data_IF_514360510450
#
_entry.id   IF_514360510450
#
_cell.length_a   1.000
_cell.length_b   1.000
_cell.length_c   1.000
_cell.angle_alpha   90.00
_cell.angle_beta   90.00
_cell.angle_gamma   90.00
#
_symmetry.space_group_name_H-M   'P 1'
#
loop_
_entity.id
_entity.type
_entity.pdbx_description
1 polymer ?
#
# COMPACT_ATOMS: atom_id res chain seq x y z
N UNK A 1 11.49 22.31 -9.94
CA UNK A 1 12.61 21.76 -8.90
C UNK A 1 11.98 22.90 -7.39
N UNK A 2 11.63 21.78 -6.50
CA UNK A 2 10.96 22.34 -5.36
C UNK A 2 11.73 22.70 -4.21
N UNK A 3 12.59 24.00 -4.01
CA UNK A 3 13.71 23.88 -2.40
C UNK A 3 12.73 23.27 -1.47
N UNK A 4 13.35 22.53 -1.05
CA UNK A 4 13.50 22.39 0.45
C UNK A 4 14.28 23.34 1.53
N UNK A 5 13.28 24.21 2.09
CA UNK A 5 14.04 25.23 2.58
C UNK A 5 13.99 24.66 4.15
N UNK A 6 15.11 25.20 4.87
CA UNK A 6 16.02 24.77 6.41
C UNK A 6 14.93 24.68 7.75
N UNK A 7 15.26 23.56 8.23
CA UNK A 7 14.73 23.65 9.48
C UNK A 7 14.87 24.55 10.21
N UNK A 8 13.72 25.21 10.96
CA UNK A 8 13.85 26.25 11.65
C UNK A 8 13.48 26.28 13.06
N UNK A 9 14.32 26.00 14.27
CA UNK A 9 13.84 26.08 15.63
C UNK A 9 12.81 27.45 15.84
N UNK A 10 11.90 26.64 16.13
CA UNK A 10 10.57 28.22 16.31
C UNK A 10 10.48 27.94 18.27
N UNK A 11 10.62 29.33 18.63
CA UNK A 11 10.94 29.14 20.21
C UNK A 11 10.63 27.99 21.54
N UNK A 12 11.23 27.89 22.00
CA UNK A 12 11.19 27.14 23.35
C UNK A 12 11.23 25.53 22.87
N UNK A 13 12.55 25.07 22.84
CA UNK A 13 12.67 23.64 22.92
C UNK A 13 11.75 22.42 22.69
N UNK A 14 10.63 22.32 21.68
CA UNK A 14 10.15 21.03 21.65
C UNK A 14 9.62 21.09 20.36
N UNK A 15 9.29 21.62 19.66
CA UNK A 15 8.63 21.61 17.91
C UNK A 15 9.58 22.42 17.29
N UNK A 16 9.65 21.11 16.25
CA UNK A 16 11.04 21.29 15.14
C UNK A 16 9.63 21.07 13.85
N UNK A 17 9.86 22.25 13.19
CA UNK A 17 8.96 22.44 11.73
C UNK A 17 9.78 22.63 10.62
N UNK A 18 9.43 21.69 9.41
CA UNK A 18 9.59 21.69 8.39
C UNK A 18 8.99 22.59 7.65
N UNK A 19 9.23 23.27 6.63
CA UNK A 19 8.80 23.89 5.75
C UNK A 19 9.05 23.65 4.20
N UNK A 20 7.68 23.25 3.52
CA UNK A 20 7.51 23.06 2.44
C UNK A 20 6.44 23.30 1.46
N UNK A 21 6.85 24.39 0.46
CA UNK A 21 6.02 25.09 -0.57
C UNK A 21 4.98 26.45 0.31
N UNK A 22 5.68 26.71 1.23
CA UNK A 22 5.25 27.70 2.02
C UNK A 22 4.58 28.23 2.94
N UNK A 23 4.44 26.44 3.62
CA UNK A 23 3.39 25.37 4.50
C UNK A 23 4.27 25.34 5.74
N UNK A 24 4.16 25.42 6.83
CA UNK A 24 4.76 24.95 8.06
C UNK A 24 4.52 23.40 8.03
N UNK A 25 5.15 22.55 8.83
CA UNK A 25 4.89 21.24 9.18
C UNK A 25 5.19 20.81 9.95
N UNK A 26 5.05 20.09 11.30
CA UNK A 26 5.73 19.30 12.15
C UNK A 26 6.62 18.36 11.36
N UNK A 27 7.89 18.05 12.14
CA UNK A 27 8.82 16.89 11.79
C UNK A 27 8.47 15.64 12.30
N UNK A 28 9.37 15.08 11.46
CA UNK A 28 8.63 13.33 11.93
C UNK A 28 9.05 13.29 13.68
N UNK A 29 9.21 13.68 14.33
CA UNK A 29 9.50 13.74 15.76
C UNK A 29 8.36 13.98 16.40
N UNK A 30 7.42 15.68 16.13
CA UNK A 30 6.95 16.22 16.41
C UNK A 30 5.52 15.93 16.01
N UNK A 31 5.64 15.28 14.88
CA UNK A 31 4.05 14.82 14.32
C UNK A 31 4.02 13.27 15.20
N UNK A 32 4.87 12.48 16.01
CA UNK A 32 4.32 11.26 16.11
C UNK A 32 2.80 11.13 17.07
N UNK A 33 2.38 10.13 16.32
CA UNK A 33 0.83 9.82 16.32
C UNK A 33 0.23 9.73 17.69
N UNK A 34 1.38 9.46 18.73
CA UNK A 34 1.34 8.75 19.81
C UNK A 34 1.09 9.84 20.80
N UNK A 35 1.66 10.62 20.31
CA UNK A 35 1.67 11.94 21.65
C UNK A 35 -0.05 13.11 21.36
N UNK A 36 -0.67 12.81 19.86
CA UNK A 36 -2.08 13.44 19.77
C UNK A 36 -3.26 12.99 20.23
N UNK A 37 -3.28 11.44 20.89
CA UNK A 37 -4.04 10.70 21.58
C UNK A 37 -5.31 10.93 20.34
N UNK A 38 -5.58 10.40 19.08
CA UNK A 38 -6.80 10.28 18.59
C UNK A 38 -6.93 8.85 18.50
N UNK A 39 -8.64 9.47 18.29
CA UNK A 39 -9.61 8.38 18.45
C UNK A 39 -9.77 7.66 19.79
N UNK A 40 -8.88 8.18 21.25
CA UNK A 40 -9.17 7.79 22.46
C UNK A 40 -10.32 8.71 23.31
N UNK A 41 -10.76 7.27 23.88
CA UNK A 41 -11.71 8.06 24.95
C UNK A 41 -13.37 7.60 24.41
N UNK A 42 -14.14 7.40 25.07
CA UNK A 42 -15.87 6.74 24.40
C UNK A 42 -16.97 8.07 24.95
N UNK A 43 -16.97 8.51 24.07
CA UNK A 43 -16.54 8.78 22.75
C UNK A 43 -15.40 9.36 22.76
N UNK A 44 -14.46 9.39 21.57
CA UNK A 44 -13.31 10.08 21.92
C UNK A 44 -13.88 11.65 21.46
N UNK A 45 -12.79 13.09 22.10
CA UNK A 45 -13.36 14.31 21.81
C UNK A 45 -13.68 14.72 20.20
N UNK A 46 -14.50 15.24 20.13
CA UNK A 46 -14.62 15.95 18.08
C UNK A 46 -13.43 16.34 17.91
N UNK A 47 -12.39 17.03 18.60
CA UNK A 47 -11.40 17.35 17.62
C UNK A 47 -10.34 16.28 17.69
N UNK A 48 -10.23 15.65 18.33
CA UNK A 48 -9.40 13.96 18.50
C UNK A 48 -10.23 12.65 17.49
N UNK A 49 -10.81 12.87 16.82
CA UNK A 49 -11.61 12.23 16.11
C UNK A 49 -11.21 11.81 14.24
N UNK A 50 -10.60 10.81 13.91
CA UNK A 50 -10.23 10.93 13.17
C UNK A 50 -11.43 9.98 11.97
N UNK A 51 -12.12 10.56 10.83
CA UNK A 51 -12.81 9.93 10.26
C UNK A 51 -13.10 10.24 8.69
N UNK A 52 -13.33 9.65 7.79
CA UNK A 52 -13.75 9.93 6.47
C UNK A 52 -15.03 11.27 6.35
N UNK A 53 -15.71 11.34 7.38
CA UNK A 53 -16.77 12.07 7.61
C UNK A 53 -16.41 13.62 7.47
N UNK A 54 -15.04 13.57 8.57
CA UNK A 54 -14.89 14.84 9.04
C UNK A 54 -13.34 15.11 8.15
N UNK A 55 -13.30 14.09 7.21
CA UNK A 55 -12.02 14.16 5.95
C UNK A 55 -10.93 14.57 6.28
N UNK A 56 -10.12 14.42 7.94
CA UNK A 56 -9.01 14.30 8.72
C UNK A 56 -8.08 12.75 8.42
N UNK A 57 -8.75 11.75 7.43
CA UNK A 57 -7.55 10.75 7.66
C UNK A 57 -6.96 10.83 6.66
N UNK A 58 -6.55 11.62 5.47
CA UNK A 58 -5.58 12.08 4.75
C UNK A 58 -5.24 13.53 4.78
N UNK A 59 -5.18 14.04 5.96
CA UNK A 59 -4.49 15.04 6.54
C UNK A 59 -3.57 15.20 7.38
N UNK A 60 -2.51 15.27 7.51
CA UNK A 60 -1.12 16.12 8.37
C UNK A 60 -1.93 16.67 9.90
N UNK A 61 -1.17 16.07 11.02
CA UNK A 61 -0.65 14.94 11.04
C UNK A 61 -1.19 13.78 11.15
N UNK A 62 -2.54 13.57 10.74
CA UNK A 62 -3.62 12.58 11.24
C UNK A 62 -3.14 11.40 10.69
N UNK A 63 -2.95 11.58 9.13
CA UNK A 63 -2.42 10.73 8.19
C UNK A 63 -1.40 9.34 8.81
N UNK A 64 -0.20 9.62 9.24
CA UNK A 64 0.45 8.91 10.07
C UNK A 64 -0.18 8.22 11.14
N UNK A 65 -1.54 8.56 11.91
CA UNK A 65 -1.97 7.34 12.62
C UNK A 65 -2.98 6.66 11.54
N UNK A 66 -3.98 7.18 10.75
CA UNK A 66 -4.58 6.59 9.57
C UNK A 66 -3.90 5.62 9.11
N UNK A 67 -2.95 5.44 8.93
CA UNK A 67 -2.27 4.35 8.06
C UNK A 67 -1.46 3.16 8.69
N UNK A 68 -1.61 3.21 9.87
CA UNK A 68 -1.83 1.83 10.95
C UNK A 68 -3.10 1.50 11.54
N UNK A 69 -4.40 2.62 10.93
CA UNK A 69 -5.76 2.14 11.81
C UNK A 69 -6.66 1.55 10.75
N UNK A 70 -6.56 1.82 9.27
CA UNK A 70 -6.85 1.72 8.69
C UNK A 70 -8.30 0.50 8.61
N UNK A 71 -8.07 -0.17 9.07
CA UNK A 71 -9.40 -1.30 10.04
C UNK A 71 -10.38 -0.66 10.99
N UNK A 72 -9.89 0.67 11.47
CA UNK A 72 -10.70 1.12 12.41
C UNK A 72 -11.65 1.85 11.56
N UNK A 73 -11.17 2.24 10.36
CA UNK A 73 -11.63 3.35 9.61
C UNK A 73 -12.78 2.81 8.03
N UNK A 74 -12.71 1.87 7.70
CA UNK A 74 -13.32 0.60 6.50
C UNK A 74 -13.05 -0.23 6.64
N UNK A 75 -14.52 -0.92 6.47
CA UNK A 75 -14.50 -2.38 6.06
C UNK A 75 -13.58 -2.57 5.64
N UNK A 76 -13.17 -3.95 5.94
CA UNK A 76 -11.98 -4.96 5.36
C UNK A 76 -12.54 -6.18 5.60
N UNK A 77 -11.74 -7.52 4.88
CA UNK A 77 -11.35 -8.25 4.79
C UNK A 77 -10.07 -9.01 5.16
N UNK A 78 -10.06 -9.98 5.98
CA UNK A 78 -8.82 -10.76 6.53
C UNK A 78 -8.22 -11.25 5.59
N UNK A 79 -6.66 -11.64 5.65
CA UNK A 79 -5.76 -12.35 4.78
C UNK A 79 -5.42 -12.95 5.98
N UNK A 80 -5.91 -14.42 6.57
CA UNK A 80 -5.39 -14.98 7.58
C UNK A 80 -4.18 -16.19 6.76
N UNK A 81 -3.21 -15.85 8.25
CA UNK A 81 -1.47 -15.98 7.95
C UNK A 81 -1.64 -18.00 8.23
N UNK A 82 -2.85 -18.53 8.66
CA UNK A 82 -2.75 -19.93 9.08
C UNK A 82 -2.29 -20.36 10.36
N UNK A 83 -2.21 -21.94 10.52
CA UNK A 83 -2.33 -21.94 11.76
C UNK A 83 -0.75 -22.44 12.57
N UNK A 84 0.23 -22.37 11.05
CA UNK A 84 1.54 -22.68 11.00
C UNK A 84 2.39 -21.76 11.37
N UNK A 85 3.92 -22.24 12.11
CA UNK A 85 4.74 -20.92 12.49
C UNK A 85 5.26 -20.35 11.22
N UNK A 86 5.56 -18.99 11.34
CA UNK A 86 6.48 -17.92 10.22
C UNK A 86 7.75 -18.45 10.00
N UNK A 87 7.40 -18.37 8.43
CA UNK A 87 8.92 -18.21 7.53
C UNK A 87 9.65 -18.06 8.23
N UNK A 88 11.28 -18.18 9.27
CA UNK A 88 12.29 -17.36 9.36
C UNK A 88 13.05 -16.40 8.33
N UNK A 89 12.86 -15.50 8.84
CA UNK A 89 13.77 -13.90 8.32
C UNK A 89 14.98 -13.87 9.15
N UNK A 90 16.19 -14.66 8.84
CA UNK A 90 17.62 -14.81 9.67
C UNK A 90 17.72 -13.26 9.80
N UNK A 91 18.23 -12.57 10.92
CA UNK A 91 18.35 -11.43 11.32
C UNK A 91 20.31 -11.80 11.83
N UNK A 92 20.83 -10.54 10.86
CA UNK A 92 21.84 -9.70 11.34
C UNK A 92 22.32 -8.10 11.60
N UNK A 93 21.64 -8.17 12.66
CA UNK A 93 20.96 -6.38 13.05
C UNK A 93 22.60 -5.60 13.10
N UNK A 94 23.00 -4.37 11.99
CA UNK A 94 24.25 -3.41 12.20
C UNK A 94 23.26 -2.12 12.26
N UNK A 95 22.09 -2.15 13.15
CA UNK A 95 21.07 -0.94 13.07
C UNK A 95 22.55 -0.03 13.49
N UNK A 96 22.74 -0.12 14.54
CA UNK A 96 23.67 0.88 14.89
C UNK A 96 24.61 1.73 14.39
N UNK A 97 25.29 0.54 13.30
CA UNK A 97 26.60 0.91 12.28
C UNK A 97 25.50 2.13 11.51
N UNK A 98 24.27 1.24 10.65
CA UNK A 98 23.87 2.06 9.79
C UNK A 98 22.68 3.38 10.27
N UNK A 99 22.51 3.27 11.51
CA UNK A 99 22.22 4.80 12.31
C UNK A 99 23.35 5.80 11.59
N UNK A 100 24.47 5.55 12.33
CA UNK A 100 25.49 6.54 12.08
C UNK A 100 26.06 6.79 10.65
N UNK A 101 25.66 5.82 9.17
CA UNK A 101 26.06 6.62 8.12
C UNK A 101 25.73 7.84 7.87
N UNK A 102 26.51 8.50 7.23
CA UNK A 102 26.19 9.78 6.52
C UNK A 102 26.03 9.72 5.16
N UNK A 103 25.34 10.50 4.16
CA UNK A 103 25.13 10.35 2.85
C UNK A 103 24.96 12.05 2.25
N UNK A 104 25.15 12.32 0.90
CA UNK A 104 25.24 13.45 0.51
C UNK A 104 23.97 13.56 0.08
N UNK A 105 23.23 14.01 0.08
CA UNK A 105 21.99 14.35 -1.11
C UNK A 105 22.00 15.22 -2.05
N UNK A 106 20.69 15.17 -3.20
CA UNK A 106 20.87 16.07 -4.34
C UNK A 106 20.88 17.26 -4.34
N UNK A 107 21.38 18.12 -2.86
CA UNK A 107 21.23 19.33 -2.90
C UNK A 107 22.72 19.42 -2.50
N UNK A 108 23.68 18.63 -2.12
CA UNK A 108 24.89 18.67 -1.76
C UNK A 108 25.41 18.95 -0.20
N UNK A 109 24.12 18.37 0.50
CA UNK A 109 23.99 18.54 2.15
C UNK A 109 24.44 17.29 2.61
N UNK A 110 25.22 17.10 3.61
CA UNK A 110 25.66 15.98 4.16
C UNK A 110 24.87 15.49 5.63
N UNK A 111 23.90 14.92 5.54
CA UNK A 111 22.61 14.07 5.99
C UNK A 111 23.38 13.19 6.80
N UNK A 112 22.84 12.89 8.62
CA UNK A 112 22.51 11.28 9.00
C UNK A 112 21.92 10.77 8.51
N UNK A 113 21.71 9.29 8.75
CA UNK A 113 20.77 8.74 7.70
C UNK A 113 19.89 8.15 8.86
N UNK A 114 19.76 8.25 10.17
CA UNK A 114 18.50 8.43 11.35
C UNK A 114 17.74 9.49 11.21
N UNK A 115 18.73 10.52 11.16
CA UNK A 115 17.87 12.08 10.67
C UNK A 115 17.15 12.13 9.72
N UNK A 116 17.47 11.57 8.51
CA UNK A 116 17.03 11.26 6.94
C UNK A 116 15.38 10.49 6.97
N UNK A 117 15.54 9.64 8.32
CA UNK A 117 13.85 8.83 8.49
C UNK A 117 13.21 9.58 8.93
N UNK A 118 13.49 10.74 10.12
CA UNK A 118 12.31 11.67 10.47
C UNK A 118 11.90 12.80 9.16
N UNK A 119 13.05 13.33 8.52
CA UNK A 119 12.99 14.06 7.89
C UNK A 119 11.93 13.80 6.54
N UNK A 120 11.77 12.34 6.16
CA UNK A 120 11.10 11.24 5.58
C UNK A 120 9.72 10.97 6.63
N UNK A 121 8.96 11.32 7.22
CA UNK A 121 8.35 10.26 8.23
C UNK A 121 7.80 9.30 8.19
N UNK A 122 9.25 8.52 7.76
CA UNK A 122 9.86 6.87 8.22
C UNK A 122 8.79 6.84 9.49
N UNK A 123 7.93 5.66 8.79
CA UNK A 123 6.52 5.23 10.19
C UNK A 123 8.08 3.59 10.32
N UNK A 124 8.45 3.27 8.97
CA UNK A 124 8.55 1.53 9.42
C UNK A 124 9.78 1.80 8.29
N UNK A 125 11.04 0.67 8.60
CA UNK A 125 11.77 0.65 7.68
C UNK A 125 12.36 -1.00 8.22
N UNK A 126 12.83 -1.89 7.06
CA UNK A 126 13.59 -3.11 6.94
C UNK A 126 14.37 -3.19 5.75
N UNK A 127 15.55 -3.74 6.42
CA UNK A 127 16.35 -3.50 4.94
C UNK A 127 16.71 -5.28 4.65
N UNK A 128 16.80 -5.98 3.75
CA UNK A 128 16.97 -7.08 3.52
C UNK A 128 18.14 -7.33 2.97
N UNK A 129 19.50 -8.18 3.47
CA UNK A 129 20.63 -7.92 2.64
C UNK A 129 20.79 -9.85 2.55
N UNK A 130 20.96 -10.28 1.38
CA UNK A 130 20.77 -11.95 0.89
C UNK A 130 20.21 -12.52 2.47
N UNK A 131 18.67 -12.36 2.16
CA UNK A 131 17.75 -12.39 3.02
C UNK A 131 17.95 -12.87 4.44
N UNK A 132 18.54 -11.88 5.01
CA UNK A 132 19.16 -11.82 6.44
C UNK A 132 18.92 -9.92 6.50
N UNK A 133 17.85 -10.12 7.41
CA UNK A 133 17.77 -8.50 7.82
C UNK A 133 18.71 -8.14 8.62
N UNK A 134 19.29 -6.66 7.84
CA UNK A 134 20.81 -6.08 8.68
C UNK A 134 19.79 -4.64 9.20
N UNK A 135 18.57 -4.29 8.96
CA UNK A 135 18.38 -2.90 9.74
C UNK A 135 16.82 -2.98 10.10
N UNK A 136 16.42 -2.86 10.65
CA UNK A 136 14.99 -3.16 10.77
C UNK A 136 14.69 -1.85 12.26
N UNK A 137 13.91 -0.47 11.61
CA UNK A 137 13.13 0.60 12.91
C UNK A 137 11.76 0.31 12.48
N UNK A 138 11.25 0.90 13.71
CA UNK A 138 9.85 1.50 14.09
C UNK A 138 9.44 2.50 14.55
N UNK A 139 8.41 3.30 14.16
CA UNK A 139 8.44 4.73 14.80
C UNK A 139 7.09 4.97 15.03
N UNK A 140 6.27 6.10 15.07
CA UNK A 140 5.09 6.27 15.42
C UNK A 140 4.15 5.57 15.82
N UNK A 141 3.14 4.87 15.57
CA UNK A 141 2.29 4.00 15.77
C UNK A 141 2.65 2.64 15.06
N UNK A 142 3.37 2.53 14.35
CA UNK A 142 3.90 1.46 13.81
C UNK A 142 4.96 0.60 14.85
N UNK A 143 4.43 -0.66 14.90
CA UNK A 143 5.15 -1.93 15.46
C UNK A 143 5.23 -3.28 14.87
N UNK A 144 5.88 -3.87 14.85
CA UNK A 144 6.48 -5.51 14.35
C UNK A 144 4.82 -6.12 13.91
N UNK A 145 4.09 -6.15 15.13
CA UNK A 145 2.96 -6.73 14.55
C UNK A 145 1.67 -5.82 14.04
N UNK A 146 2.11 -4.52 13.73
CA UNK A 146 1.10 -3.94 13.55
C UNK A 146 1.12 -3.65 11.89
N UNK A 147 -0.09 -3.71 11.38
CA UNK A 147 -0.38 -3.70 10.09
C UNK A 147 -0.48 -1.93 9.45
N UNK A 148 0.26 -1.63 8.28
CA UNK A 148 0.46 -0.37 7.80
C UNK A 148 -0.35 -0.63 6.42
N UNK A 149 -0.99 0.37 6.26
CA UNK A 149 -1.16 0.68 4.73
C UNK A 149 -0.33 0.65 3.68
N UNK A 150 -0.36 -0.26 2.53
CA UNK A 150 0.77 -0.77 1.35
C UNK A 150 0.73 0.49 0.87
N UNK A 151 -0.73 1.25 0.66
CA UNK A 151 -0.92 2.31 -0.56
C UNK A 151 -0.78 1.27 -2.53
N UNK A 152 -0.07 1.94 -3.15
CA UNK A 152 -0.60 1.27 -4.49
C UNK A 152 0.88 -0.23 -4.80
N UNK A 153 1.60 -0.66 -3.33
CA UNK A 153 2.18 -1.72 -3.54
C UNK A 153 1.47 -2.96 -3.49
N UNK A 154 -0.10 -2.33 -2.75
CA UNK A 154 -1.01 -3.43 -3.39
C UNK A 154 -1.10 -4.05 -4.36
N UNK A 155 -0.62 -3.27 -5.66
CA UNK A 155 -0.88 -3.80 -7.19
C UNK A 155 0.20 -4.46 -7.49
N UNK A 156 1.06 -5.10 -6.80
CA UNK A 156 2.53 -5.55 -6.72
C UNK A 156 1.90 -7.32 -6.65
N UNK A 157 1.16 -6.94 -5.24
CA UNK A 157 0.54 -8.24 -5.15
C UNK A 157 -0.53 -8.59 -6.22
N UNK A 158 -1.38 -7.95 -6.67
CA UNK A 158 -1.89 -8.24 -7.33
C UNK A 158 -2.04 -8.71 -8.90
N UNK A 159 -0.81 -8.04 -9.36
CA UNK A 159 -0.03 -7.93 -10.63
C UNK A 159 0.48 -9.27 -10.00
N UNK A 160 1.17 -10.11 -9.00
CA UNK A 160 1.85 -11.55 -8.81
C UNK A 160 0.90 -12.42 -9.07
N UNK A 161 -0.21 -12.12 -8.36
CA UNK A 161 -1.78 -13.64 -8.38
C UNK A 161 -1.96 -13.36 -9.92
N UNK A 162 -2.23 -11.96 -10.24
CA UNK A 162 -2.82 -12.36 -11.78
C UNK A 162 -1.54 -12.97 -12.89
N UNK A 163 -0.33 -12.85 -12.94
CA UNK A 163 0.41 -13.39 -13.22
C UNK A 163 0.88 -14.86 -13.66
N UNK A 164 0.58 -15.19 -12.18
CA UNK A 164 0.71 -16.47 -11.50
C UNK A 164 -0.67 -17.36 -12.25
N UNK A 165 -1.21 -16.64 -12.00
CA UNK A 165 -3.02 -17.30 -12.55
C UNK A 165 -3.14 -17.25 -14.14
N UNK A 166 -2.14 -16.05 -15.14
CA UNK A 166 -1.70 -16.55 -16.17
C UNK A 166 -1.06 -17.92 -16.70
N UNK A 167 0.30 -18.00 -15.55
CA UNK A 167 0.98 -19.30 -16.09
C UNK A 167 0.52 -20.42 -15.82
N UNK A 168 -0.66 -20.76 -14.89
CA UNK A 168 -1.26 -22.00 -14.45
C UNK A 168 -2.55 -21.99 -15.61
N UNK A 169 -2.63 -21.09 -16.81
CA UNK A 169 -3.38 -21.26 -17.76
C UNK A 169 -4.73 -21.05 -16.79
N UNK A 170 -5.36 -20.67 -16.05
CA UNK A 170 -6.55 -19.99 -15.13
C UNK A 170 -6.87 -18.81 -16.04
N UNK A 171 -5.92 -17.75 -16.13
CA UNK A 171 -5.79 -16.53 -17.13
C UNK A 171 -5.57 -16.96 -18.27
N UNK A 172 -6.15 -16.10 -19.12
CA UNK A 172 -6.14 -16.33 -21.21
C UNK A 172 -5.70 -14.61 -21.00
N UNK A 173 -4.79 -14.13 -20.90
CA UNK A 173 -4.22 -12.89 -20.78
C UNK A 173 -4.50 -11.84 -22.07
N UNK A 174 -4.45 -12.87 -23.30
CA UNK A 174 -4.99 -12.44 -24.24
C UNK A 174 -6.87 -12.42 -24.51
N UNK A 175 -7.57 -12.69 -23.96
CA UNK A 175 -8.94 -12.31 -23.65
C UNK A 175 -8.92 -10.97 -23.58
N UNK A 176 -10.59 -10.47 -24.18
CA UNK A 176 -10.55 -9.28 -23.85
C UNK A 176 -11.35 -9.06 -21.90
N UNK A 177 -11.57 -7.99 -21.53
CA UNK A 177 -12.03 -7.75 -20.72
C UNK A 177 -13.52 -8.42 -20.58
N UNK A 178 -14.24 -7.73 -21.32
CA UNK A 178 -15.91 -8.03 -21.37
C UNK A 178 -16.23 -9.94 -21.91
N UNK A 179 -14.96 -10.29 -22.16
CA UNK A 179 -15.22 -12.00 -21.75
C UNK A 179 -14.94 -12.59 -20.39
N UNK A 180 -14.51 -11.76 -19.50
CA UNK A 180 -14.66 -12.46 -18.13
C UNK A 180 -15.37 -11.82 -17.42
N UNK A 181 -15.72 -10.50 -17.47
CA UNK A 181 -16.79 -9.76 -16.83
C UNK A 181 -17.41 -8.86 -18.22
N UNK A 182 -18.55 -9.11 -18.17
CA UNK A 182 -19.92 -8.49 -19.23
C UNK A 182 -20.30 -7.77 -18.73
N UNK A 183 -20.70 -7.61 -17.88
CA UNK A 183 -20.91 -5.48 -17.52
C UNK A 183 -20.02 -4.69 -17.29
N UNK A 184 -18.80 -4.78 -17.90
CA UNK A 184 -17.77 -3.85 -18.34
C UNK A 184 -18.10 -3.98 -20.20
N UNK A 185 -19.20 -4.13 -20.50
CA UNK A 185 -19.72 -4.38 -21.99
C UNK A 185 -19.86 -2.41 -22.14
N UNK A 186 -19.39 -1.84 -23.09
CA UNK A 186 -19.84 -0.54 -23.42
C UNK A 186 -19.05 0.19 -22.51
N UNK A 187 -17.76 -0.06 -21.54
CA UNK A 187 -17.24 0.77 -21.17
C UNK A 187 -15.59 0.88 -21.63
N UNK A 188 -14.93 1.90 -21.17
CA UNK A 188 -13.52 1.71 -22.05
C UNK A 188 -12.87 0.38 -22.00
N UNK A 189 -13.20 -0.46 -20.49
CA UNK A 189 -12.23 -1.79 -20.74
C UNK A 189 -13.06 -2.78 -21.59
N UNK A 190 -13.98 -2.65 -22.46
CA UNK A 190 -14.72 -3.57 -22.97
C UNK A 190 -14.08 -4.53 -24.05
N UNK A 191 -12.99 -4.00 -25.13
CA UNK A 191 -12.04 -4.59 -25.50
C UNK A 191 -10.92 -4.62 -25.66
N UNK A 192 -10.21 -4.13 -24.18
CA UNK A 192 -9.00 -4.21 -24.00
C UNK A 192 -8.98 -5.60 -23.44
N UNK A 193 -7.91 -6.27 -23.75
CA UNK A 193 -6.98 -7.53 -23.32
C UNK A 193 -6.72 -7.50 -21.85
N UNK A 194 -6.64 -8.45 -21.02
CA UNK A 194 -5.79 -8.66 -19.61
C UNK A 194 -5.22 -8.23 -19.16
N UNK A 195 -3.84 -8.60 -20.66
CA UNK A 195 -2.27 -7.96 -20.77
C UNK A 195 -2.81 -6.30 -20.80
N UNK A 196 -3.35 -5.96 -21.15
CA UNK A 196 -2.97 -4.17 -21.47
C UNK A 196 -3.87 -3.87 -20.31
N UNK A 197 -4.67 -5.00 -19.51
CA UNK A 197 -5.16 -3.78 -18.06
C UNK A 197 -4.06 -4.14 -17.08
N UNK A 198 -3.20 -5.48 -16.88
CA UNK A 198 -2.20 -5.87 -16.26
C UNK A 198 -1.36 -4.80 -16.93
N UNK A 199 -0.77 -4.38 -17.62
CA UNK A 199 0.26 -3.15 -17.83
C UNK A 199 -0.33 -2.19 -18.12
N UNK A 200 -1.26 -1.87 -17.52
CA UNK A 200 -1.81 0.01 -17.26
C UNK A 200 -1.90 0.12 -19.07
N UNK A 201 -2.26 -0.16 -20.05
CA UNK A 201 -2.51 0.33 -21.22
C UNK A 201 -3.65 0.46 -21.86
N UNK A 202 -4.49 0.52 -20.80
CA UNK A 202 -6.19 0.29 -21.21
C UNK A 202 -6.73 2.09 -21.33
N UNK A 203 -5.70 3.01 -21.65
CA UNK A 203 -6.19 4.31 -21.97
C UNK A 203 -7.81 4.83 -21.77
N UNK A 204 -8.09 4.40 -20.68
CA UNK A 204 -9.41 4.78 -19.86
C UNK A 204 -9.59 5.80 -19.46
N UNK A 205 -10.95 6.97 -19.46
CA UNK A 205 -10.92 7.96 -19.20
C UNK A 205 -11.03 8.44 -17.66
N UNK A 206 -10.19 8.30 -16.64
CA UNK A 206 -9.70 8.27 -15.59
C UNK A 206 -8.36 8.57 -14.95
N UNK A 207 -8.20 10.08 -14.31
CA UNK A 207 -7.64 10.11 -13.51
C UNK A 207 -7.78 10.26 -12.16
N UNK A 208 -6.63 9.67 -12.09
CA UNK A 208 -6.68 9.61 -10.23
C UNK A 208 -6.17 10.95 -9.32
N UNK A 209 -7.45 11.08 -8.14
CA UNK A 209 -7.34 11.78 -7.59
C UNK A 209 -7.69 11.42 -6.37
N UNK A 210 -6.49 11.89 -5.49
CA UNK A 210 -6.11 11.74 -4.35
C UNK A 210 -7.09 12.79 -3.11
N UNK A 211 -7.81 14.00 -3.63
CA UNK A 211 -8.61 14.90 -2.85
C UNK A 211 -9.65 14.07 -2.56
N UNK A 212 -10.34 13.81 -3.27
CA UNK A 212 -11.78 13.21 -2.93
C UNK A 212 -12.09 11.54 -2.31
N UNK A 213 -12.91 11.46 -2.26
CA UNK A 213 -13.90 10.13 -1.69
C UNK A 213 -13.27 9.14 -2.70
N UNK A 214 -12.54 8.50 -2.09
CA UNK A 214 -12.14 6.83 -3.38
C UNK A 214 -13.28 6.47 -3.88
N UNK A 215 -13.57 6.19 -5.22
CA UNK A 215 -15.07 6.13 -5.83
C UNK A 215 -14.33 4.73 -6.90
N UNK A 216 -13.09 4.29 -7.05
CA UNK A 216 -12.49 3.54 -8.20
C UNK A 216 -12.70 2.10 -8.25
N UNK A 217 -12.59 2.09 -6.55
CA UNK A 217 -12.85 0.42 -6.98
C UNK A 217 -14.02 -0.31 -6.36
N UNK A 218 -15.28 0.98 -6.67
CA UNK A 218 -16.76 0.24 -7.09
C UNK A 218 -17.18 0.00 -8.18
N UNK A 219 -17.62 -1.53 -8.24
CA UNK A 219 -18.57 -1.84 -9.43
C UNK A 219 -19.31 -0.30 -10.61
N UNK A 220 -20.23 0.19 -9.75
CA UNK A 220 -20.97 0.89 -10.53
C UNK A 220 -20.12 2.04 -10.78
N UNK A 221 -18.93 2.45 -9.86
CA UNK A 221 -18.51 3.60 -10.85
C UNK A 221 -17.50 3.00 -11.60
N UNK A 222 -17.16 1.80 -11.57
CA UNK A 222 -16.11 1.73 -13.24
C UNK A 222 -16.95 1.18 -14.16
N UNK A 223 -18.25 0.95 -14.02
CA UNK A 223 -19.05 0.86 -15.29
C UNK A 223 -19.66 1.81 -15.62
N UNK A 224 -19.30 3.62 -14.95
CA UNK A 224 -19.13 4.71 -15.98
C UNK A 224 -17.90 5.26 -16.61
N UNK A 225 -17.02 4.83 -16.61
CA UNK A 225 -15.65 5.01 -17.14
C UNK A 225 -15.57 4.49 -18.61
N UNK A 226 -15.65 5.91 -19.19
CA UNK A 226 -15.43 5.50 -20.77
C UNK A 226 -13.17 5.25 -21.42
N UNK A 227 -13.85 5.10 -22.59
CA UNK A 227 -12.66 4.95 -23.58
C UNK A 227 -11.98 6.33 -24.24
N UNK A 228 -10.88 6.72 -23.75
CA UNK A 228 -10.75 8.01 -23.93
C UNK A 228 -9.68 8.02 -25.28
N UNK A 229 -9.05 6.63 -25.57
CA UNK A 229 -8.11 6.60 -26.83
C UNK A 229 -7.60 5.34 -26.72
N UNK A 230 -6.70 5.24 -27.90
CA UNK A 230 -6.61 3.71 -28.31
C UNK A 230 -5.62 2.90 -26.81
N UNK A 231 -5.53 1.56 -26.84
CA UNK A 231 -5.27 0.87 -26.05
C UNK A 231 -3.62 0.96 -26.94
N UNK A 232 -3.05 0.56 -25.95
CA UNK A 232 -1.81 0.43 -25.73
C UNK A 232 -0.32 1.36 -25.54
N UNK A 233 -1.01 2.46 -24.90
CA UNK A 233 0.21 3.30 -24.38
C UNK A 233 0.28 2.87 -22.61
N UNK A 234 0.97 3.10 -21.69
CA UNK A 234 1.18 3.29 -20.60
C UNK A 234 1.02 4.17 -19.95
N UNK A 235 -0.28 5.04 -18.87
CA UNK A 235 -0.86 5.52 -18.36
C UNK A 235 -1.12 4.81 -16.86
N UNK A 236 -0.71 5.16 -15.57
CA UNK A 236 -1.13 4.59 -14.60
C UNK A 236 -2.02 4.87 -14.00
N UNK A 237 -3.30 3.66 -13.95
CA UNK A 237 -4.09 4.01 -13.84
C UNK A 237 -4.88 2.76 -12.21
N UNK A 238 -5.13 3.35 -11.57
CA UNK A 238 -5.57 2.27 -10.18
C UNK A 238 -6.39 1.21 -10.90
N UNK A 239 -7.48 2.22 -11.00
CA UNK A 239 -9.02 1.38 -11.83
C UNK A 239 -8.47 -0.21 -12.58
N UNK A 240 -7.59 0.38 -12.86
CA UNK A 240 -6.94 -1.20 -14.13
C UNK A 240 -6.93 -2.14 -12.93
N UNK A 241 -6.21 -2.18 -11.92
CA UNK A 241 -5.84 -3.28 -10.84
C UNK A 241 -6.98 -3.57 -10.41
N UNK A 242 -7.90 -2.96 -10.20
CA UNK A 242 -9.36 -2.90 -9.14
C UNK A 242 -10.22 -3.78 -10.47
N UNK A 243 -10.08 -3.51 -12.02
CA UNK A 243 -11.07 -4.55 -12.86
C UNK A 243 -9.61 -5.84 -13.29
N UNK A 244 -8.52 -5.78 -13.12
CA UNK A 244 -7.99 -7.15 -12.60
C UNK A 244 -8.35 -8.00 -11.43
N UNK A 245 -8.43 -7.12 -10.39
CA UNK A 245 -8.96 -8.50 -9.52
C UNK A 245 -10.46 -8.66 -9.71
N UNK A 246 -11.13 -8.57 -10.18
CA UNK A 246 -12.83 -8.46 -10.42
C UNK A 246 -12.76 -9.67 -11.53
N UNK A 247 -11.76 -9.63 -12.33
CA UNK A 247 -11.14 -10.47 -13.70
C UNK A 247 -10.77 -12.13 -12.77
N UNK A 248 -10.07 -11.64 -12.03
CA UNK A 248 -9.40 -12.57 -11.31
C UNK A 248 -10.70 -13.61 -10.46
N UNK A 249 -11.38 -12.57 -9.60
CA UNK A 249 -12.53 -12.93 -8.53
C UNK A 249 -13.60 -13.93 -9.77
N UNK A 250 -13.93 -13.70 -10.75
CA UNK A 250 -14.71 -13.97 -11.68
C UNK A 250 -14.39 -15.35 -12.39
N UNK A 251 -12.66 -15.76 -12.54
CA UNK A 251 -12.25 -16.69 -13.08
C UNK A 251 -12.10 -17.88 -12.37
N UNK A 252 -11.83 -17.55 -10.83
CA UNK A 252 -11.37 -18.56 -10.13
C UNK A 252 -13.01 -18.63 -8.75
N UNK A 253 -13.92 -17.93 -8.74
CA UNK A 253 -14.56 -17.84 -7.83
C UNK A 253 -14.04 -17.52 -6.37
N UNK A 254 -13.22 -17.24 -6.05
CA UNK A 254 -12.17 -16.64 -4.81
C UNK A 254 -12.30 -15.44 -5.16
N UNK A 255 -12.59 -14.05 -3.54
CA UNK A 255 -12.23 -12.96 -3.42
C UNK A 255 -11.13 -13.05 -3.55
N UNK A 256 -10.12 -12.16 -4.01
CA UNK A 256 -9.25 -11.07 -3.77
C UNK A 256 -8.37 -11.65 -2.50
N UNK A 257 -8.77 -11.18 -1.64
CA UNK A 257 -8.49 -11.51 -0.10
C UNK A 257 -8.09 -13.20 -0.01
N UNK A 258 -8.96 -14.23 -0.53
CA UNK A 258 -8.88 -15.17 -0.65
C UNK A 258 -7.62 -15.99 -1.73
N UNK A 259 -7.33 -15.10 -2.71
CA UNK A 259 -6.40 -15.64 -3.65
C UNK A 259 -4.94 -14.93 -2.80
N UNK A 260 -4.76 -14.15 -2.02
CA UNK A 260 -3.88 -13.73 -1.66
C UNK A 260 -3.71 -14.41 -0.15
N UNK A 261 -4.69 -14.85 0.49
CA UNK A 261 -3.98 -16.15 1.21
C UNK A 261 -3.83 -17.65 0.86
N UNK A 262 -4.38 -18.04 0.19
CA UNK A 262 -4.08 -18.96 -0.70
C UNK A 262 -2.85 -19.42 -1.47
N UNK A 263 -2.86 -18.51 -1.89
CA UNK A 263 -1.21 -18.65 -3.25
C UNK A 263 -0.31 -17.78 -2.59
N UNK A 264 -0.09 -16.70 -1.83
CA UNK A 264 0.74 -16.10 -1.12
C UNK A 264 0.97 -16.15 0.46
N UNK A 265 0.03 -15.80 1.05
CA UNK A 265 0.50 -15.63 2.44
C UNK A 265 0.08 -16.54 3.14
N UNK A 266 -0.08 -18.03 2.73
CA UNK A 266 0.44 -19.71 3.61
C UNK A 266 1.39 -20.15 2.83
N UNK A 267 1.58 -19.75 1.59
CA UNK A 267 3.22 -20.03 1.01
C UNK A 267 4.16 -19.53 1.77
N UNK A 268 4.51 -18.02 1.69
CA UNK A 268 5.15 -17.68 2.16
C UNK A 268 5.60 -17.59 3.86
N UNK A 269 4.76 -18.32 4.73
CA UNK A 269 4.70 -18.81 5.82
C UNK A 269 4.44 -16.79 6.76
N UNK A 270 3.88 -16.10 6.50
CA UNK A 270 3.28 -14.51 6.58
C UNK A 270 3.23 -14.85 8.33
N UNK A 271 4.16 -13.60 9.17
CA UNK A 271 3.76 -13.60 10.55
C UNK A 271 3.06 -13.55 11.23
N UNK A 272 1.90 -12.51 10.72
CA UNK A 272 0.84 -11.69 11.08
C UNK A 272 -0.76 -11.79 9.84
N UNK A 273 -1.84 -11.61 10.48
CA UNK A 273 -2.81 -11.73 9.18
C UNK A 273 -2.34 -10.23 8.55
N UNK A 274 -2.78 -10.02 7.49
CA UNK A 274 -3.21 -8.52 6.83
C UNK A 274 -4.88 -8.86 6.68
N UNK A 275 -4.75 -7.67 6.01
CA UNK A 275 -6.25 -6.85 5.84
C UNK A 275 -6.24 -6.41 4.60
N UNK A 276 -7.40 -6.59 3.66
CA UNK A 276 -7.91 -5.77 2.18
C UNK A 276 -8.80 -4.90 2.80
N UNK A 277 -8.93 -3.45 2.62
CA UNK A 277 -10.02 -2.72 2.19
C UNK A 277 -11.45 -2.79 1.15
N UNK A 278 -12.41 -2.75 1.35
CA UNK A 278 -13.30 -3.47 0.65
C UNK A 278 -14.55 -1.90 0.52
N UNK A 279 -15.38 -2.39 0.15
CA UNK A 279 -16.65 -1.63 -0.47
C UNK A 279 -17.58 -1.92 0.35
N UNK A 280 -18.20 -1.35 1.12
CA UNK A 280 -19.38 -1.72 2.33
C UNK A 280 -20.60 -1.75 1.89
N UNK A 281 -20.85 -1.45 0.15
CA UNK A 281 -22.13 -1.88 -0.45
C UNK A 281 -22.51 -3.32 -1.07
N UNK A 282 -20.98 -3.40 -1.57
CA UNK A 282 -20.67 -5.02 -2.73
C UNK A 282 -19.70 -5.79 -2.05
N UNK A 283 -19.00 -5.50 -1.26
CA UNK A 283 -17.61 -6.10 -1.09
C UNK A 283 -16.57 -6.12 -1.96
N UNK A 284 -16.58 -4.93 -2.83
CA UNK A 284 -15.13 -5.12 -3.88
C UNK A 284 -13.95 -5.06 -3.43
N UNK A 285 -13.09 -5.33 -3.43
CA UNK A 285 -11.94 -5.34 -2.50
C UNK A 285 -11.54 -4.15 -3.80
N UNK A 286 -10.20 -2.89 -2.27
CA UNK A 286 -9.72 -1.89 -3.14
C UNK A 286 -8.39 -2.16 -3.39
N UNK A 287 -8.34 -3.20 -4.71
CA UNK A 287 -7.14 -3.69 -5.10
C UNK A 287 -5.82 -2.82 -5.71
N UNK A 288 -6.13 -1.72 -5.52
CA UNK A 288 -4.87 -0.94 -6.37
C UNK A 288 -4.22 -0.34 -5.08
N UNK A 289 -4.92 -0.33 -3.56
CA UNK A 289 -4.34 -0.04 -2.59
C UNK A 289 -4.66 -0.05 -1.23
N UNK A 290 -5.56 -1.10 -1.43
CA UNK A 290 -6.21 -1.03 -0.13
C UNK A 290 -5.71 -2.41 0.94
N UNK A 291 -4.39 -3.08 0.68
CA UNK A 291 -3.75 -4.04 1.67
C UNK A 291 -3.21 -3.50 2.39
N UNK A 292 -3.47 -4.29 3.66
CA UNK A 292 -2.70 -3.58 5.10
C UNK A 292 -1.88 -4.80 5.50
N UNK A 293 -0.39 -4.65 5.74
CA UNK A 293 0.81 -5.92 6.07
C UNK A 293 1.89 -5.05 6.97
N UNK A 294 1.92 -6.54 8.35
CA UNK A 294 3.20 -5.86 9.01
C UNK A 294 4.46 -5.05 7.81
N UNK A 295 5.54 -5.24 8.53
CA UNK A 295 6.71 -4.82 7.39
C UNK A 295 7.26 -6.17 7.66
N UNK A 296 7.42 -6.99 8.32
CA UNK A 296 8.25 -7.72 8.17
C UNK A 296 7.63 -8.79 6.82
N UNK A 297 6.26 -9.09 6.97
CA UNK A 297 5.30 -9.72 5.83
C UNK A 297 5.27 -8.84 4.76
N UNK A 298 5.79 -7.75 4.73
CA UNK A 298 6.39 -6.88 3.48
C UNK A 298 7.38 -7.24 2.87
N UNK A 299 8.25 -7.77 3.56
CA UNK A 299 9.64 -8.08 3.50
C UNK A 299 9.78 -9.00 2.76
N UNK A 300 8.66 -10.25 3.56
CA UNK A 300 8.72 -12.00 2.53
C UNK A 300 8.22 -11.31 1.32
N UNK A 301 7.33 -10.56 0.96
CA UNK A 301 6.84 -10.84 -0.63
C UNK A 301 8.33 -10.03 -1.15
N UNK A 302 8.82 -9.09 -0.76
CA UNK A 302 9.97 -8.69 -1.01
C UNK A 302 11.02 -9.77 -1.53
N UNK A 303 11.38 -10.88 -0.68
CA UNK A 303 12.44 -11.91 -0.48
C UNK A 303 11.86 -13.16 -1.58
N UNK A 304 10.77 -13.19 -2.07
CA UNK A 304 9.83 -13.78 -2.79
C UNK A 304 10.17 -13.37 -4.39
N UNK A 305 10.24 -12.03 -4.57
CA UNK A 305 10.57 -11.03 -5.71
C UNK A 305 11.84 -11.54 -6.25
N UNK A 306 12.75 -11.30 -5.17
CA UNK A 306 14.17 -11.52 -5.31
C UNK A 306 14.66 -13.06 -5.56
N UNK A 307 14.14 -13.68 -5.02
CA UNK A 307 14.24 -15.43 -5.46
C UNK A 307 13.28 -15.76 -6.34
N UNK A 308 13.27 -14.66 -7.33
CA UNK A 308 12.57 -15.49 -8.23
C UNK A 308 11.21 -15.76 -8.38
N UNK A 309 10.49 -15.57 -7.27
CA UNK A 309 9.30 -16.29 -6.89
C UNK A 309 9.05 -17.85 -6.10
N UNK A 310 10.57 -18.21 -5.46
CA UNK A 310 10.76 -19.39 -5.37
C UNK A 310 10.51 -18.78 -3.64
N UNK A 311 10.03 -19.67 -2.85
CA UNK A 311 9.82 -19.63 -1.71
C UNK A 311 9.44 -21.02 -0.81
N UNK A 312 10.49 -21.06 0.58
CA UNK A 312 10.44 -22.52 1.51
C UNK A 312 10.15 -23.91 0.28
N UNK A 313 11.37 -23.96 -0.69
CA UNK A 313 10.93 -24.79 -1.28
C UNK A 313 10.22 -24.99 -2.43
N UNK A 314 9.03 -24.10 -2.66
CA UNK A 314 7.79 -24.15 -3.79
C UNK A 314 8.40 -23.01 -4.82
N UNK A 315 8.13 -23.01 -5.88
CA UNK A 315 8.30 -21.80 -7.28
C UNK A 315 6.50 -21.37 -7.29
#
# INVERSE_FOLDING_TARGET
MTEFKQRQTVGNASESVLEFDGQQYLDGRASDPREFGWMRGAPPPPDKRVTFENETVWTFPQLRWSLSHMRELRPTVQVWRGRGGPSQLECSNRSTEIDGLTFVDMDDRTNRFEEALFDTYTDGILVLHRGRIIYERYFGALAPHVQHSCQSITKSYAGTLAAALVHEGILDDRKTISQFVPELRGTGWEDATLRQVMDMQTNVAFTEDYTSVDKSYRCEYLRTIRKEGAHGKFVYKGVDTNVMAWVMSRATGRSFAQLLQERLWLPLGCEEDAYVEIDPGNGMPRAHSGLNVTLRDLARFGELMRCEGSCNGKQ
#
